data_IF_586882200151
#
_entry.id   IF_586882200151
#
_cell.length_a   1.000
_cell.length_b   1.000
_cell.length_c   1.000
_cell.angle_alpha   90.00
_cell.angle_beta   90.00
_cell.angle_gamma   90.00
#
_symmetry.space_group_name_H-M   'P 1'
#
loop_
_entity.id
_entity.type
_entity.pdbx_description
1 polymer ?
#
# COMPACT_ATOMS: atom_id res chain seq x y z
N UNK A 1 3.45 12.22 -1.65
CA UNK A 1 3.33 12.06 -2.65
C UNK A 1 2.07 11.41 -3.23
N UNK A 2 0.92 12.64 -3.48
CA UNK A 2 -0.72 12.20 -3.62
C UNK A 2 -0.79 11.00 -4.38
N UNK A 3 -2.06 11.11 -4.39
CA UNK A 3 -3.30 9.63 -5.00
C UNK A 3 -3.17 9.81 -6.16
N UNK A 4 -2.31 9.00 -7.01
CA UNK A 4 -2.28 8.72 -8.56
C UNK A 4 -2.82 7.19 -8.60
N UNK A 5 -4.03 7.66 -9.10
CA UNK A 5 -5.03 6.03 -9.22
C UNK A 5 -5.98 6.77 -10.20
N UNK A 6 -6.98 5.48 -10.94
CA UNK A 6 -8.04 6.37 -11.72
C UNK A 6 -9.58 6.66 -11.18
N UNK A 7 -10.10 7.00 -11.86
CA UNK A 7 -11.17 8.08 -10.59
C UNK A 7 -11.61 7.05 -9.56
N UNK A 8 -12.79 5.90 -10.28
CA UNK A 8 -13.26 5.16 -9.15
C UNK A 8 -12.24 4.64 -7.70
N UNK A 9 -10.96 4.49 -8.83
CA UNK A 9 -10.14 4.18 -7.31
C UNK A 9 -9.29 5.02 -6.36
N UNK A 10 -9.72 6.50 -6.96
CA UNK A 10 -8.78 7.15 -6.27
C UNK A 10 -10.27 7.76 -5.05
N UNK A 11 -11.55 7.85 -5.31
CA UNK A 11 -12.47 7.94 -4.48
C UNK A 11 -12.54 7.26 -2.99
N UNK A 12 -11.78 5.45 -3.57
CA UNK A 12 -11.91 4.95 -2.48
C UNK A 12 -10.40 4.76 -1.59
N UNK A 13 -9.51 5.44 -2.08
CA UNK A 13 -8.19 6.08 -1.17
C UNK A 13 -8.44 7.14 -0.56
N UNK A 14 -9.43 8.13 -0.67
CA UNK A 14 -9.91 9.15 -0.15
C UNK A 14 -10.18 8.85 1.16
N UNK A 15 -11.35 8.78 0.64
CA UNK A 15 -12.56 7.92 1.50
C UNK A 15 -11.65 7.08 2.76
N UNK A 16 -10.65 6.26 2.52
CA UNK A 16 -10.25 5.76 3.40
C UNK A 16 -8.72 6.50 3.86
N UNK A 17 -8.61 7.73 4.07
CA UNK A 17 -7.57 8.60 4.35
C UNK A 17 -6.19 8.29 4.17
N UNK A 18 -6.17 7.76 2.56
CA UNK A 18 -4.61 7.18 2.03
C UNK A 18 -4.06 8.52 1.68
N UNK A 19 -2.97 8.87 2.23
CA UNK A 19 -2.16 10.46 1.48
C UNK A 19 -1.75 10.30 0.21
N UNK A 20 -0.71 8.99 0.20
CA UNK A 20 0.23 8.84 -0.47
C UNK A 20 0.32 7.37 -1.57
N UNK A 21 -0.12 7.25 -2.41
CA UNK A 21 -0.47 5.82 -3.41
C UNK A 21 -0.13 6.01 -4.72
N UNK A 22 0.43 5.01 -6.01
CA UNK A 22 0.51 5.06 -7.05
C UNK A 22 -0.21 3.52 -7.28
N UNK A 23 -1.61 3.69 -8.86
CA UNK A 23 -2.33 2.21 -8.88
C UNK A 23 -2.45 2.63 -9.74
N UNK A 24 -2.62 1.47 -10.85
CA UNK A 24 -3.02 0.99 -12.35
C UNK A 24 -3.92 0.24 -12.28
N UNK A 25 -5.19 0.59 -12.90
CA UNK A 25 -5.99 -0.43 -13.39
C UNK A 25 -5.80 -1.23 -15.03
N UNK A 26 -5.13 -2.40 -14.64
CA UNK A 26 -4.49 -2.91 -15.65
C UNK A 26 -5.30 -4.25 -16.25
N UNK A 27 -6.69 -4.10 -16.18
CA UNK A 27 -7.65 -4.98 -16.33
C UNK A 27 -8.89 -4.35 -17.19
N UNK A 28 -10.11 -4.88 -16.39
CA UNK A 28 -11.08 -3.45 -17.17
C UNK A 28 -11.36 -1.87 -16.52
N UNK A 29 -12.20 -1.48 -17.48
CA UNK A 29 -12.03 0.18 -17.52
C UNK A 29 -13.11 0.24 -16.75
N UNK A 30 -14.73 -0.29 -16.89
CA UNK A 30 -15.66 -0.62 -15.86
C UNK A 30 -15.40 -0.30 -14.55
N UNK A 31 -16.07 0.95 -14.03
CA UNK A 31 -15.83 1.54 -12.65
C UNK A 31 -16.32 0.42 -11.39
N UNK A 32 -17.17 -0.40 -11.84
CA UNK A 32 -17.37 -1.34 -10.69
C UNK A 32 -16.51 -2.27 -10.30
N UNK A 33 -16.10 -2.81 -11.52
CA UNK A 33 -15.00 -3.87 -11.26
C UNK A 33 -13.60 -3.31 -10.43
N UNK A 34 -13.15 -2.13 -11.14
CA UNK A 34 -12.26 -0.95 -10.43
C UNK A 34 -12.14 -1.50 -9.12
N UNK A 35 -13.45 -0.50 -8.57
CA UNK A 35 -13.83 -0.61 -7.38
C UNK A 35 -13.48 -2.28 -6.54
N UNK A 36 -14.20 -3.24 -6.91
CA UNK A 36 -14.23 -4.10 -6.04
C UNK A 36 -12.78 -5.04 -6.27
N UNK A 37 -12.05 -4.66 -7.40
CA UNK A 37 -10.75 -5.38 -7.50
C UNK A 37 -10.14 -4.23 -6.61
N UNK A 38 -10.11 -2.74 -6.58
CA UNK A 38 -8.89 -2.14 -5.59
C UNK A 38 -9.19 -2.23 -3.90
N UNK A 39 -11.17 -3.24 -3.32
CA UNK A 39 -11.07 -3.32 -2.42
C UNK A 39 -10.64 -4.77 -2.02
N UNK A 40 -10.46 -6.14 -3.32
CA UNK A 40 -9.95 -6.66 -2.90
C UNK A 40 -8.72 -7.35 -2.58
N UNK A 41 -7.69 -6.01 -3.82
CA UNK A 41 -6.19 -5.46 -3.16
C UNK A 41 -5.91 -5.40 -1.53
N UNK A 42 -6.59 -4.48 -1.24
CA UNK A 42 -6.16 -4.04 0.13
C UNK A 42 -7.01 -5.29 1.32
N UNK A 43 -7.39 -6.29 1.12
CA UNK A 43 -7.99 -7.46 1.71
C UNK A 43 -6.82 -8.15 1.61
N UNK A 44 -6.07 -8.36 0.65
CA UNK A 44 -5.11 -9.27 0.43
C UNK A 44 -3.37 -8.86 1.06
N UNK A 45 -3.56 -7.62 0.87
CA UNK A 45 -2.19 -7.23 2.12
C UNK A 45 -2.23 -7.43 3.64
N UNK A 46 -0.84 -7.52 3.80
CA UNK A 46 -0.32 -8.12 5.23
C UNK A 46 0.88 -6.85 5.52
N UNK A 47 0.06 -7.18 6.93
CA UNK A 47 1.18 -6.41 8.12
C UNK A 47 2.53 -7.42 8.30
N UNK A 48 3.79 -6.08 7.64
CA UNK A 48 5.22 -6.76 8.29
C UNK A 48 4.92 -8.08 9.74
N UNK A 49 3.97 -7.54 10.50
CA UNK A 49 3.98 -8.19 11.95
C UNK A 49 3.25 -9.74 11.36
N UNK A 50 2.50 -9.45 10.53
CA UNK A 50 2.14 -10.93 10.79
C UNK A 50 2.91 -12.06 9.97
N UNK A 51 3.37 -11.45 8.63
CA UNK A 51 4.11 -12.27 7.84
C UNK A 51 5.59 -12.43 8.58
N UNK A 52 6.08 -11.89 9.24
CA UNK A 52 7.07 -12.23 10.74
C UNK A 52 6.54 -13.38 11.30
N UNK A 53 5.57 -13.30 12.22
CA UNK A 53 4.63 -14.59 12.67
C UNK A 53 4.54 -15.75 11.95
N UNK A 54 4.01 -15.20 10.93
CA UNK A 54 4.12 -17.03 10.16
C UNK A 54 4.78 -17.84 9.69
N UNK A 55 6.12 -16.85 9.51
CA UNK A 55 7.52 -17.23 9.09
C UNK A 55 8.69 -17.12 9.92
N UNK A 56 8.11 -17.23 11.51
CA UNK A 56 8.63 -17.49 12.63
C UNK A 56 10.30 -16.74 12.61
N UNK A 57 10.10 -15.53 12.20
CA UNK A 57 10.89 -14.85 12.02
C UNK A 57 10.63 -13.28 12.98
N UNK A 58 11.83 -12.45 13.01
CA UNK A 58 11.77 -11.13 14.15
C UNK A 58 11.37 -10.19 12.83
N UNK A 59 10.17 -9.44 13.12
CA UNK A 59 9.98 -8.12 12.25
C UNK A 59 11.10 -7.30 11.71
N UNK A 60 11.59 -7.43 12.57
CA UNK A 60 13.38 -6.36 12.03
C UNK A 60 13.49 -7.04 10.61
N UNK A 61 13.47 -8.78 10.74
CA UNK A 61 14.15 -9.14 9.46
C UNK A 61 13.21 -9.04 8.06
N UNK A 62 12.12 -9.11 8.44
CA UNK A 62 10.89 -8.92 7.44
C UNK A 62 10.95 -7.26 6.76
N UNK A 63 11.00 -6.23 7.52
CA UNK A 63 11.28 -5.06 7.34
C UNK A 63 12.79 -4.63 7.02
N UNK A 64 13.27 -4.90 6.00
CA UNK A 64 14.24 -4.38 5.52
C UNK A 64 14.50 -2.64 5.92
N UNK A 65 16.11 -2.70 6.32
CA UNK A 65 16.38 -1.53 7.14
C UNK A 65 16.03 -0.09 5.84
N UNK A 66 14.79 -0.03 5.72
CA UNK A 66 14.67 1.38 4.99
C UNK A 66 14.69 2.66 6.31
N UNK A 67 15.62 2.37 7.50
CA UNK A 67 16.02 3.28 8.39
C UNK A 67 17.17 4.20 7.83
N UNK A 68 17.47 3.46 7.03
CA UNK A 68 19.30 4.40 6.45
C UNK A 68 19.13 5.36 5.47
N UNK A 69 17.92 5.14 5.07
CA UNK A 69 17.43 6.91 4.10
C UNK A 69 16.72 7.85 4.72
N UNK A 70 16.19 7.21 5.66
CA UNK A 70 15.06 8.58 6.42
C UNK A 70 16.19 8.80 7.73
N UNK A 71 16.55 8.60 7.74
CA UNK A 71 17.70 8.44 9.62
C UNK A 71 18.82 9.74 8.89
N UNK A 72 19.42 9.34 7.72
CA UNK A 72 20.49 10.41 7.05
C UNK A 72 19.50 11.65 6.64
N UNK A 73 18.59 11.75 6.14
CA UNK A 73 17.54 13.32 5.53
C UNK A 73 17.12 14.17 7.13
N UNK A 74 17.75 13.47 8.26
CA UNK A 74 17.64 14.45 9.13
C UNK A 74 18.53 14.91 10.13
N UNK A 75 19.81 14.69 9.46
CA UNK A 75 21.18 15.01 9.84
C UNK A 75 21.95 16.31 9.03
N UNK A 76 21.08 17.45 8.71
CA UNK A 76 21.62 18.47 8.61
C UNK A 76 20.52 20.12 9.36
#
# INVERSE_FOLDING_TARGET
>A
TGIIAGGPMRAVFETLGVQDVVAKSLGSSNPYNMVRATFDALKNEQSPRMVAARRGKKVSEIVGRRSDAAAEAGLE
#
